data_IF_859926892817
#
_entry.id   IF_859926892817
#
_cell.length_a   1.000
_cell.length_b   1.000
_cell.length_c   1.000
_cell.angle_alpha   90.00
_cell.angle_beta   90.00
_cell.angle_gamma   90.00
#
_symmetry.space_group_name_H-M   'P 1'
#
loop_
_entity.id
_entity.type
_entity.pdbx_description
1 polymer ?
#
# COMPACT_ATOMS: atom_id res chain seq x y z
N UNK A 1 25.34 46.64 -6.34
CA UNK A 1 24.29 46.49 -6.74
C UNK A 1 24.30 45.35 -6.71
N UNK A 2 25.15 44.74 -7.94
CA UNK A 2 24.86 43.17 -8.70
C UNK A 2 25.29 41.55 -8.19
N UNK A 3 25.61 42.13 -6.99
CA UNK A 3 26.22 41.06 -6.18
C UNK A 3 24.57 40.25 -4.98
N UNK A 4 23.62 41.91 -4.69
CA UNK A 4 23.00 41.65 -4.00
C UNK A 4 21.83 40.81 -4.99
N UNK A 5 21.78 40.65 -6.01
CA UNK A 5 20.43 40.38 -7.02
C UNK A 5 21.56 38.54 -7.60
N UNK A 6 22.50 38.10 -7.26
CA UNK A 6 22.64 37.11 -7.15
C UNK A 6 22.59 36.44 -6.27
N UNK A 7 22.77 36.60 -4.64
CA UNK A 7 21.82 36.01 -3.79
C UNK A 7 20.01 35.85 -3.62
N UNK A 8 19.99 36.48 -4.39
CA UNK A 8 18.67 36.37 -4.40
C UNK A 8 17.72 35.16 -5.21
N UNK A 9 18.54 35.31 -6.60
CA UNK A 9 18.32 34.10 -7.46
C UNK A 9 18.69 33.09 -6.78
N UNK A 10 19.96 32.63 -5.95
CA UNK A 10 19.94 31.81 -5.00
C UNK A 10 19.27 31.14 -4.08
N UNK A 11 18.67 31.83 -3.30
CA UNK A 11 17.69 31.80 -2.48
C UNK A 11 16.15 31.18 -3.06
N UNK A 12 15.99 31.96 -4.09
CA UNK A 12 15.08 31.35 -4.83
C UNK A 12 15.12 30.01 -5.17
N UNK A 13 15.92 29.26 -6.01
CA UNK A 13 16.87 28.06 -6.50
C UNK A 13 16.24 27.06 -5.35
N UNK A 14 16.96 28.07 -3.89
CA UNK A 14 17.21 26.89 -2.94
C UNK A 14 16.03 26.61 -2.53
N UNK A 15 14.58 27.61 -2.40
CA UNK A 15 13.24 27.04 -2.20
C UNK A 15 12.73 26.37 -2.91
N UNK A 16 12.97 26.74 -4.39
CA UNK A 16 12.06 26.01 -5.40
C UNK A 16 12.31 24.00 -5.44
N UNK A 17 13.72 23.85 -4.89
CA UNK A 17 14.30 22.67 -5.04
C UNK A 17 13.89 21.80 -3.58
N UNK A 18 13.32 22.54 -2.29
CA UNK A 18 12.92 22.27 -1.14
C UNK A 18 11.18 21.56 -1.68
N UNK A 19 10.90 23.06 -2.39
CA UNK A 19 9.19 22.58 -2.63
C UNK A 19 9.12 21.24 -3.69
N UNK A 20 10.05 20.68 -3.76
CA UNK A 20 9.69 19.36 -4.95
C UNK A 20 9.70 17.62 -4.15
N UNK A 21 11.05 17.89 -3.23
CA UNK A 21 11.03 16.99 -1.83
C UNK A 21 9.91 16.14 -1.45
N UNK A 22 8.66 17.18 -0.98
CA UNK A 22 7.70 17.19 0.15
C UNK A 22 6.43 16.39 -0.38
N UNK A 23 6.22 15.70 -1.94
CA UNK A 23 5.18 15.60 -2.18
C UNK A 23 5.11 14.06 -2.52
N UNK A 24 5.66 12.95 -1.57
CA UNK A 24 5.61 11.57 -1.37
C UNK A 24 5.44 11.17 -0.02
N UNK A 25 4.53 11.72 0.67
CA UNK A 25 3.83 11.28 2.15
C UNK A 25 2.65 10.95 1.53
N UNK A 26 2.45 9.90 1.04
CA UNK A 26 1.29 8.87 0.62
C UNK A 26 0.05 8.40 2.03
N UNK A 27 -0.89 9.59 2.32
CA UNK A 27 -1.52 10.03 3.59
C UNK A 27 -2.64 8.02 3.10
N UNK A 28 -2.27 7.30 4.01
CA UNK A 28 -2.54 6.10 4.46
C UNK A 28 -3.79 6.67 4.65
N UNK A 29 -5.13 6.50 3.41
CA UNK A 29 -6.10 6.43 3.56
C UNK A 29 -7.11 5.92 4.27
N UNK A 30 -7.72 7.35 5.32
CA UNK A 30 -8.16 6.92 6.66
C UNK A 30 -9.26 5.70 6.41
N UNK A 31 -9.75 6.00 5.53
CA UNK A 31 -11.16 4.67 5.12
C UNK A 31 -10.55 3.81 5.26
N UNK A 32 -8.77 2.87 5.17
CA UNK A 32 -8.77 1.47 5.12
C UNK A 32 -9.28 0.84 6.24
N UNK A 33 -9.47 1.77 7.38
CA UNK A 33 -10.10 0.53 8.73
C UNK A 33 -11.37 0.39 8.02
N UNK A 34 -12.45 1.20 7.88
CA UNK A 34 -13.70 1.28 7.93
C UNK A 34 -14.10 0.15 7.24
N UNK A 35 -13.54 0.05 6.16
CA UNK A 35 -14.27 -1.53 5.27
C UNK A 35 -14.06 -2.45 5.43
N UNK A 36 -15.26 -3.26 5.06
CA UNK A 36 -15.49 -4.80 5.21
C UNK A 36 -14.76 -5.98 5.07
N UNK A 37 -14.09 -6.30 5.68
CA UNK A 37 -13.56 -7.73 4.82
C UNK A 37 -14.23 -8.54 3.81
N UNK A 38 -13.85 -9.10 2.51
CA UNK A 38 -14.56 -9.82 2.06
C UNK A 38 -13.70 -10.62 1.18
N UNK A 39 -14.35 -11.95 0.95
CA UNK A 39 -14.07 -13.39 0.33
C UNK A 39 -13.71 -12.62 -1.44
N UNK A 40 -12.55 -13.34 -1.74
CA UNK A 40 -12.52 -13.13 -3.07
C UNK A 40 -13.56 -13.34 -3.99
N UNK A 41 -13.72 -12.80 -5.35
CA UNK A 41 -14.37 -13.59 -6.00
C UNK A 41 -14.06 -14.17 -7.21
N UNK A 42 -14.14 -15.07 -7.82
CA UNK A 42 -13.83 -15.94 -8.95
C UNK A 42 -12.70 -15.27 -9.76
N UNK A 43 -12.56 -14.36 -9.99
CA UNK A 43 -11.85 -13.48 -11.04
C UNK A 43 -10.69 -12.48 -10.26
N UNK A 44 -11.35 -12.15 -9.09
CA UNK A 44 -9.68 -11.86 -7.72
C UNK A 44 -9.14 -12.92 -6.94
N UNK A 45 -9.72 -14.17 -7.00
CA UNK A 45 -9.25 -15.33 -6.95
C UNK A 45 -8.14 -15.72 -7.84
N UNK A 46 -8.63 -15.99 -9.09
CA UNK A 46 -7.74 -16.08 -10.08
C UNK A 46 -6.49 -15.18 -10.60
N UNK A 47 -6.83 -14.56 -10.39
CA UNK A 47 -5.70 -12.99 -10.01
C UNK A 47 -5.01 -12.71 -9.04
N UNK A 48 -4.91 -12.79 -7.93
CA UNK A 48 -4.66 -12.31 -6.86
C UNK A 48 -4.16 -13.69 -6.77
N UNK A 49 -4.69 -14.72 -6.65
CA UNK A 49 -3.64 -16.05 -6.36
C UNK A 49 -2.87 -16.03 -7.34
N UNK A 50 -2.74 -16.04 -8.73
CA UNK A 50 -1.21 -15.92 -9.83
C UNK A 50 -0.85 -15.20 -8.82
N UNK A 51 -1.11 -13.89 -8.74
CA UNK A 51 -0.25 -13.43 -8.05
C UNK A 51 0.88 -12.94 -6.87
N UNK A 52 0.21 -14.00 -6.12
CA UNK A 52 0.44 -14.63 -4.24
C UNK A 52 1.90 -15.49 -5.13
N UNK A 53 1.35 -16.74 -5.97
CA UNK A 53 2.17 -17.42 -6.33
C UNK A 53 3.51 -17.09 -7.26
N UNK A 54 3.54 -16.15 -8.11
CA UNK A 54 4.74 -15.57 -8.78
C UNK A 54 5.42 -14.69 -7.91
N UNK A 55 4.86 -14.61 -6.35
CA UNK A 55 5.90 -13.89 -5.77
C UNK A 55 6.18 -14.70 -4.37
N UNK A 56 6.31 -15.93 -4.89
CA UNK A 56 6.41 -16.74 -4.01
C UNK A 56 6.28 -16.83 -2.39
N UNK A 57 4.83 -15.97 -2.19
CA UNK A 57 4.38 -15.76 -0.87
C UNK A 57 3.58 -17.40 -0.82
N UNK A 58 4.02 -17.82 0.62
CA UNK A 58 3.28 -19.20 0.85
C UNK A 58 2.82 -18.98 2.06
N UNK A 59 2.16 -20.25 2.61
CA UNK A 59 1.03 -20.43 3.93
C UNK A 59 -0.09 -19.59 3.84
N UNK A 60 -0.38 -18.95 2.97
CA UNK A 60 -1.72 -18.35 2.72
C UNK A 60 -2.49 -19.41 2.61
N UNK A 61 -3.02 -20.58 3.30
CA UNK A 61 -4.18 -21.07 3.47
C UNK A 61 -5.40 -20.52 2.89
N UNK A 62 -5.78 -19.82 3.84
CA UNK A 62 -7.33 -18.76 3.34
C UNK A 62 -6.71 -17.60 3.60
N UNK A 63 -7.28 -16.34 2.63
CA UNK A 63 -7.03 -15.29 2.34
C UNK A 63 -8.44 -14.39 1.75
N UNK A 64 -8.38 -12.76 2.75
CA UNK A 64 -9.46 -12.27 2.52
C UNK A 64 -9.26 -10.64 2.22
N UNK A 65 -9.87 -9.95 1.25
CA UNK A 65 -9.71 -8.53 0.72
C UNK A 65 -10.33 -7.78 1.24
N UNK A 66 -10.07 -6.17 1.13
CA UNK A 66 -10.29 -4.96 2.07
C UNK A 66 -10.07 -4.69 0.12
N UNK A 67 -10.35 -3.45 -0.09
CA UNK A 67 -10.43 -3.19 -1.57
C UNK A 67 -10.06 -1.44 -1.20
N UNK A 68 -9.49 -0.98 -1.94
CA UNK A 68 -8.73 0.20 -1.58
C UNK A 68 -9.18 1.18 -2.22
N UNK A 69 -9.08 0.79 -3.79
CA UNK A 69 -9.75 1.76 -4.60
C UNK A 69 -8.34 1.50 -5.70
N UNK A 70 -8.39 2.49 -7.07
CA UNK A 70 -7.95 2.13 -7.93
C UNK A 70 -6.97 0.78 -8.72
N UNK A 71 -7.72 -0.47 -8.39
CA UNK A 71 -7.23 -1.57 -8.25
C UNK A 71 -5.88 -2.07 -7.16
N UNK A 72 -6.63 -1.54 -5.81
CA UNK A 72 -5.49 -1.72 -4.87
C UNK A 72 -6.34 -2.03 -4.11
N UNK A 73 -5.27 -3.85 -3.43
CA UNK A 73 -6.60 -4.61 -2.25
C UNK A 73 -4.94 -5.02 -1.14
N UNK A 74 -5.82 -4.42 0.10
CA UNK A 74 -5.17 -5.25 1.28
C UNK A 74 -5.33 -6.60 1.38
N UNK A 75 -4.82 -7.72 1.17
CA UNK A 75 -4.69 -9.18 1.74
C UNK A 75 -4.57 -9.76 3.18
N UNK A 76 -5.41 -9.73 3.87
CA UNK A 76 -5.39 -10.73 4.70
C UNK A 76 -4.96 -12.34 4.36
N UNK A 77 -3.46 -12.39 5.22
CA UNK A 77 -3.23 -13.86 4.74
C UNK A 77 -3.51 -14.89 5.78
N UNK A 78 -3.25 -15.85 5.44
CA UNK A 78 -3.68 -16.62 7.11
C UNK A 78 -3.08 -17.97 6.97
N UNK A 79 -2.78 -18.98 7.57
CA UNK A 79 -2.49 -20.36 7.28
C UNK A 79 -3.19 -21.37 8.35
N UNK A 80 -3.59 -20.76 9.90
CA UNK A 80 -4.24 -21.17 11.13
C UNK A 80 -5.90 -20.36 11.07
N UNK A 81 -6.06 -19.44 10.32
CA UNK A 81 -7.62 -18.83 10.74
C UNK A 81 -7.28 -18.44 12.17
N UNK A 82 -5.94 -17.99 12.66
CA UNK A 82 -5.16 -17.23 14.10
C UNK A 82 -4.56 -15.97 13.90
N UNK A 83 -3.41 -16.17 13.02
CA UNK A 83 -2.35 -15.46 12.49
C UNK A 83 -2.59 -15.21 11.11
N UNK A 84 -2.71 -13.64 11.22
CA UNK A 84 -3.03 -12.76 9.94
C UNK A 84 -1.35 -11.99 10.03
N UNK A 85 -1.57 -12.54 8.32
CA UNK A 85 -0.45 -11.24 7.68
C UNK A 85 -0.71 -10.49 6.78
N UNK A 86 -0.51 -9.65 6.32
CA UNK A 86 -1.07 -8.31 5.41
C UNK A 86 -0.01 -8.03 4.61
N UNK A 87 -0.87 -7.81 3.55
CA UNK A 87 0.00 -7.44 2.10
C UNK A 87 -0.74 -6.53 1.51
N UNK A 88 -0.63 -5.81 0.89
CA UNK A 88 -0.89 -4.76 -0.29
C UNK A 88 -0.49 -5.04 -1.74
N UNK A 89 -1.83 -5.17 -2.68
CA UNK A 89 -1.60 -5.64 -4.44
C UNK A 89 -2.14 -4.88 -5.06
N UNK A 90 -1.20 -4.68 -6.12
CA UNK A 90 -1.95 -3.93 -7.12
C UNK A 90 -1.98 -5.00 -8.48
N UNK A 91 -2.49 -5.59 -8.68
CA UNK A 91 -2.62 -6.56 -9.99
C UNK A 91 -2.21 -6.15 -10.70
N UNK A 92 -2.94 -5.42 -11.11
CA UNK A 92 -2.63 -4.38 -12.76
C UNK A 92 -1.28 -4.34 -12.81
N UNK A 93 -0.20 -3.85 -11.73
CA UNK A 93 0.83 -4.21 -11.92
C UNK A 93 1.98 -5.05 -11.62
N UNK A 94 1.00 -6.25 -10.87
CA UNK A 94 1.85 -7.61 -11.09
C UNK A 94 3.25 -6.88 -9.42
N UNK A 95 2.43 -6.42 -8.92
CA UNK A 95 2.96 -5.94 -7.58
C UNK A 95 2.52 -6.50 -6.61
N UNK A 96 3.02 -6.57 -5.19
CA UNK A 96 2.52 -7.37 -3.69
C UNK A 96 3.38 -6.82 -3.03
N UNK A 97 3.32 -6.20 -1.86
CA UNK A 97 4.54 -6.00 -0.66
C UNK A 97 3.92 -6.19 0.73
N UNK A 98 4.07 -6.40 1.46
CA UNK A 98 4.02 -6.60 2.90
C UNK A 98 3.67 -5.43 3.72
N UNK A 99 2.49 -5.15 4.31
CA UNK A 99 1.74 -3.91 4.73
C UNK A 99 2.38 -4.19 5.98
N UNK A 100 3.06 -3.04 6.40
CA UNK A 100 4.13 -2.46 7.45
C UNK A 100 3.11 -2.47 8.75
N UNK A 101 3.86 -3.36 9.97
CA UNK A 101 3.41 -3.82 10.78
C UNK A 101 2.42 -2.58 11.85
N UNK A 102 2.56 -1.47 11.30
CA UNK A 102 1.92 -0.06 12.43
C UNK A 102 0.73 -0.23 11.99
N UNK A 103 0.49 -0.64 10.81
CA UNK A 103 -0.37 -0.09 9.71
C UNK A 103 -1.79 -1.72 10.16
N UNK A 104 -0.95 -2.42 9.68
CA UNK A 104 -1.59 -4.01 9.78
C UNK A 104 -1.83 -4.44 11.34
N UNK A 105 -1.36 -4.09 12.28
CA UNK A 105 -1.83 -4.26 13.72
C UNK A 105 -3.07 -3.45 14.00
N UNK A 106 -2.44 -2.32 13.42
CA UNK A 106 -4.35 -1.28 13.43
C UNK A 106 -5.50 -2.28 12.68
N UNK A 107 -5.08 -3.18 11.93
CA UNK A 107 -6.71 -3.58 11.39
C UNK A 107 -7.11 -4.42 11.59
N UNK A 108 -8.21 -4.47 12.23
CA UNK A 108 -9.28 -5.71 12.60
C UNK A 108 -8.92 -6.98 11.54
N UNK A 109 -8.98 -7.94 12.28
CA UNK A 109 -8.94 -9.36 11.05
C UNK A 109 -10.29 -9.86 10.99
N UNK A 110 -10.59 -11.19 9.77
CA UNK A 110 -11.36 -11.18 9.39
C UNK A 110 -12.48 -11.70 10.18
N UNK A 111 -11.81 -12.72 11.22
CA UNK A 111 -12.72 -13.07 12.05
C UNK A 111 -11.99 -12.07 14.18
#
# INVERSE_FOLDING_TARGET
MKRAYLWLFVIMAILYLIGTVTKNASSADENIFDKPWKSPNNDELLTIGKLLVSKRITGCGEYHLKELGDDQYIIACTKDGTHWIYYVSQPNRKEISFLKNEIGERLNPPY
#
